data_IF_134502266553
#
_entry.id   IF_134502266553
#
_cell.length_a   1.000
_cell.length_b   1.000
_cell.length_c   1.000
_cell.angle_alpha   90.00
_cell.angle_beta   90.00
_cell.angle_gamma   90.00
#
_symmetry.space_group_name_H-M   'P 1'
#
loop_
_entity.id
_entity.type
_entity.pdbx_description
1 polymer ?
#
# COMPACT_ATOMS: atom_id res chain seq x y z
N UNK A 1 -34.54 -2.54 6.99
CA UNK A 1 -32.97 -2.38 7.36
C UNK A 1 -31.99 -3.26 5.80
N UNK A 2 -31.58 -2.56 5.37
CA UNK A 2 -30.55 -3.29 4.23
C UNK A 2 -28.97 -3.60 5.39
N UNK A 3 -28.71 -4.81 5.26
CA UNK A 3 -27.46 -5.53 5.70
C UNK A 3 -26.31 -4.79 5.17
N UNK A 4 -25.76 -3.91 5.68
CA UNK A 4 -24.33 -3.61 4.32
C UNK A 4 -23.57 -4.79 5.11
N UNK A 5 -23.51 -5.86 3.52
CA UNK A 5 -22.18 -6.63 3.80
C UNK A 5 -21.19 -5.85 3.97
N UNK A 6 -20.33 -5.87 4.99
CA UNK A 6 -19.04 -5.29 5.02
C UNK A 6 -18.34 -6.24 4.49
N UNK A 7 -18.17 -5.46 3.11
CA UNK A 7 -16.89 -6.22 2.29
C UNK A 7 -15.53 -6.25 2.90
N UNK A 8 -15.08 -7.87 3.30
CA UNK A 8 -14.07 -7.70 3.53
C UNK A 8 -12.78 -7.17 2.46
N UNK A 9 -11.54 -6.59 3.47
CA UNK A 9 -10.36 -5.99 2.61
C UNK A 9 -9.99 -7.19 1.34
N UNK A 10 -10.33 -8.40 1.62
CA UNK A 10 -9.40 -9.53 1.36
C UNK A 10 -10.08 -10.06 -0.13
N UNK A 11 -10.74 -8.95 -0.54
CA UNK A 11 -10.83 -9.53 -2.26
C UNK A 11 -10.28 -8.92 -3.38
N UNK A 12 -9.00 -8.52 -2.68
CA UNK A 12 -7.39 -8.35 -3.62
C UNK A 12 -7.23 -9.56 -4.21
N UNK A 13 -6.61 -10.03 -5.33
CA UNK A 13 -5.82 -10.87 -5.91
C UNK A 13 -4.36 -10.56 -6.04
N UNK A 14 -3.45 -11.13 -6.08
CA UNK A 14 -1.89 -10.47 -5.40
C UNK A 14 -1.79 -10.84 -7.19
N UNK A 15 -0.79 -9.68 -7.48
CA UNK A 15 0.41 -10.02 -8.76
C UNK A 15 -0.47 -10.42 -10.00
N UNK A 16 -1.86 -10.13 -10.86
CA UNK A 16 -2.57 -10.31 -11.64
C UNK A 16 -2.27 -10.02 -13.13
N UNK A 17 -1.24 -8.70 -12.78
CA UNK A 17 -0.90 -8.20 -14.06
C UNK A 17 -0.18 -8.95 -14.70
N UNK A 18 -0.23 -9.58 -15.66
CA UNK A 18 0.65 -9.98 -16.77
C UNK A 18 1.58 -9.78 -17.32
N UNK A 19 1.63 -8.38 -17.45
CA UNK A 19 2.62 -7.01 -18.60
C UNK A 19 3.46 -7.21 -17.48
N UNK A 20 4.84 -6.07 -18.01
CA UNK A 20 5.08 -5.30 -17.03
C UNK A 20 4.69 -3.84 -17.10
N UNK A 21 4.06 -3.76 -18.17
CA UNK A 21 3.56 -2.20 -18.40
C UNK A 21 1.92 -2.35 -17.32
N UNK A 22 1.08 -3.55 -17.31
CA UNK A 22 -0.15 -3.40 -16.36
C UNK A 22 0.51 -3.27 -14.99
N UNK A 23 1.59 -4.00 -14.71
CA UNK A 23 2.31 -4.23 -12.98
C UNK A 23 2.72 -2.89 -12.71
N UNK A 24 3.34 -2.30 -13.53
CA UNK A 24 4.00 -0.35 -13.69
C UNK A 24 2.56 0.51 -13.08
N UNK A 25 1.59 0.48 -13.97
CA UNK A 25 0.64 1.05 -13.67
C UNK A 25 -0.11 0.51 -12.42
N UNK A 26 0.05 -0.61 -12.03
CA UNK A 26 -0.80 -0.78 -10.85
C UNK A 26 -0.37 -0.31 -9.51
N UNK A 27 1.39 -0.72 -9.69
CA UNK A 27 2.03 -0.24 -8.42
C UNK A 27 1.95 1.58 -8.60
N UNK A 28 1.87 2.07 -9.36
CA UNK A 28 1.58 3.68 -9.57
C UNK A 28 0.48 4.07 -9.12
N UNK A 29 -0.87 2.95 -8.76
CA UNK A 29 -1.75 3.70 -7.99
C UNK A 29 -2.06 2.80 -6.88
N UNK A 30 -1.20 1.99 -6.69
CA UNK A 30 -1.24 1.22 -5.27
C UNK A 30 -0.62 2.15 -4.22
N UNK A 31 0.86 2.60 -4.88
CA UNK A 31 0.96 3.70 -3.79
C UNK A 31 0.66 5.06 -3.76
N UNK A 32 -0.31 5.33 -4.65
CA UNK A 32 -1.18 6.46 -4.84
C UNK A 32 -2.03 6.42 -3.84
N UNK A 33 -2.69 4.90 -3.46
CA UNK A 33 -4.01 4.78 -2.44
C UNK A 33 -3.54 4.62 -1.31
N UNK A 34 -2.12 4.09 -1.14
CA UNK A 34 -1.13 4.17 0.63
C UNK A 34 -1.27 5.46 1.07
N UNK A 35 -0.11 6.57 0.15
CA UNK A 35 -0.49 8.28 0.14
C UNK A 35 -1.74 8.77 0.14
N UNK A 36 -2.64 8.73 -0.29
CA UNK A 36 -3.80 9.03 -0.28
C UNK A 36 -4.79 8.50 1.19
N UNK A 37 -4.66 7.38 1.21
CA UNK A 37 -5.29 6.91 2.64
C UNK A 37 -4.23 7.28 4.17
N UNK A 38 -3.25 7.71 3.80
CA UNK A 38 -2.45 8.15 4.79
C UNK A 38 -2.76 9.56 5.13
N UNK A 39 -2.41 10.07 4.12
CA UNK A 39 -3.58 11.66 4.18
C UNK A 39 -4.38 11.86 4.66
N UNK A 40 -5.43 11.40 4.35
CA UNK A 40 -6.96 10.90 4.96
C UNK A 40 -6.89 10.51 6.57
N UNK A 41 -6.16 9.61 6.85
CA UNK A 41 -5.86 9.40 8.40
C UNK A 41 -5.21 10.20 9.01
N UNK A 42 -4.43 11.11 8.46
CA UNK A 42 -3.39 12.27 9.34
C UNK A 42 -4.38 13.28 9.65
N UNK A 43 -5.40 13.69 8.52
CA UNK A 43 -6.32 15.02 8.67
C UNK A 43 -7.04 14.37 9.59
N UNK A 44 -7.57 13.04 9.85
CA UNK A 44 -9.03 12.94 10.76
C UNK A 44 -8.20 12.76 12.27
N UNK A 45 -7.27 12.01 12.51
CA UNK A 45 -6.71 11.75 13.67
C UNK A 45 -4.57 12.60 14.25
N UNK A 46 -4.66 13.54 13.44
CA UNK A 46 -3.37 14.17 13.35
C UNK A 46 -2.55 13.39 13.88
N UNK A 47 -1.91 12.13 13.75
CA UNK A 47 -1.15 11.51 14.16
C UNK A 47 0.09 11.53 13.15
N UNK A 48 1.57 11.87 13.58
CA UNK A 48 2.49 12.33 12.86
C UNK A 48 3.01 11.00 11.79
N UNK A 49 2.64 9.79 12.46
CA UNK A 49 3.19 8.84 11.60
C UNK A 49 2.29 8.76 10.24
N UNK A 50 1.76 8.78 9.98
CA UNK A 50 0.46 9.43 8.65
C UNK A 50 1.16 10.10 7.81
N UNK A 51 1.46 10.74 8.14
CA UNK A 51 2.04 12.53 7.15
C UNK A 51 3.48 12.15 7.24
N UNK A 52 4.48 11.27 7.99
CA UNK A 52 5.69 11.10 7.34
C UNK A 52 5.51 10.01 6.54
N UNK A 53 4.78 9.13 6.66
CA UNK A 53 4.76 7.91 5.66
C UNK A 53 4.15 8.41 4.23
N UNK A 54 2.82 8.82 4.41
CA UNK A 54 2.31 9.52 3.22
C UNK A 54 3.36 10.15 2.34
N UNK A 55 4.48 11.39 3.11
CA UNK A 55 5.88 11.68 1.81
C UNK A 55 6.46 10.69 1.32
N UNK A 56 6.70 9.40 2.38
CA UNK A 56 7.41 8.14 1.57
C UNK A 56 6.59 8.08 0.63
N UNK A 57 5.20 7.52 0.29
CA UNK A 57 4.72 6.98 -0.64
C UNK A 57 4.44 8.41 -1.87
N UNK A 58 4.56 9.38 -1.39
CA UNK A 58 4.88 10.65 -2.46
C UNK A 58 6.56 9.83 -3.53
N UNK A 59 7.06 9.83 -2.70
CA UNK A 59 8.37 9.32 -3.73
C UNK A 59 8.53 8.10 -4.12
N UNK A 60 7.58 6.58 -3.99
CA UNK A 60 7.49 5.88 -3.92
C UNK A 60 6.79 5.78 -4.97
N UNK A 61 5.57 6.62 -5.38
CA UNK A 61 4.78 7.27 -6.59
C UNK A 61 5.60 7.83 -7.56
N UNK A 62 6.60 9.24 -6.87
CA UNK A 62 7.36 9.99 -7.78
C UNK A 62 8.40 8.36 -8.53
N UNK A 63 8.88 7.53 -8.10
CA UNK A 63 10.24 6.38 -8.05
C UNK A 63 9.57 5.89 -9.76
N UNK A 64 8.04 5.42 -8.66
CA UNK A 64 7.12 4.50 -10.32
C UNK A 64 7.07 5.10 -11.71
N UNK A 65 6.68 6.94 -11.51
CA UNK A 65 6.21 7.68 -12.34
C UNK A 65 8.02 7.63 -13.39
N UNK A 66 8.81 7.61 -12.90
CA UNK A 66 9.98 7.99 -13.48
C UNK A 66 10.40 6.93 -14.16
N UNK A 67 9.58 5.38 -13.79
CA UNK A 67 9.82 3.81 -14.15
C UNK A 67 8.81 3.79 -15.26
N UNK A 68 7.80 4.66 -15.24
CA UNK A 68 6.55 4.84 -16.32
C UNK A 68 7.40 5.97 -17.47
N UNK A 69 8.13 6.66 -17.28
CA UNK A 69 8.65 7.27 -18.58
C UNK A 69 9.98 6.69 -18.96
N UNK A 70 10.71 5.94 -18.23
CA UNK A 70 11.43 5.10 -19.10
C UNK A 70 10.88 3.82 -20.10
N UNK A 71 9.88 3.29 -19.45
CA UNK A 71 9.33 2.44 -20.36
C UNK A 71 8.23 2.95 -21.05
N UNK A 72 8.23 4.45 -21.40
CA UNK A 72 7.32 4.91 -22.33
C UNK A 72 5.50 4.22 -21.83
N UNK A 73 5.59 4.12 -20.44
CA UNK A 73 4.03 3.80 -19.72
C UNK A 73 3.63 5.17 -19.81
N UNK A 74 2.12 5.39 -20.41
CA UNK A 74 1.45 6.76 -19.93
C UNK A 74 1.07 6.77 -18.58
N UNK A 75 0.88 8.11 -17.77
CA UNK A 75 0.99 7.88 -16.38
C UNK A 75 -0.99 9.03 -16.37
N UNK A 76 -1.48 7.77 -16.09
CA UNK A 76 -2.92 8.33 -16.22
C UNK A 76 -3.51 9.03 -14.45
N UNK A 77 -2.61 9.03 -13.69
CA UNK A 77 -3.36 9.34 -12.30
C UNK A 77 -2.37 10.40 -11.94
N UNK A 78 -1.06 10.80 -12.53
CA UNK A 78 0.03 12.23 -12.08
C UNK A 78 -0.36 12.81 -11.02
N UNK A 79 -0.81 13.79 -11.32
CA UNK A 79 -1.15 15.02 -10.22
C UNK A 79 -2.74 14.62 -9.82
N UNK A 80 -3.31 14.19 -9.83
CA UNK A 80 -4.96 13.34 -9.57
C UNK A 80 -5.16 13.72 -8.13
N UNK A 81 -6.12 14.51 -8.06
CA UNK A 81 -6.50 14.69 -6.60
C UNK A 81 -6.74 13.52 -5.92
N UNK A 82 -6.94 13.52 -4.32
CA UNK A 82 -6.58 12.53 -3.30
C UNK A 82 -8.25 11.72 -3.72
N UNK A 83 -7.93 10.08 -3.82
CA UNK A 83 -9.15 9.08 -4.05
C UNK A 83 -9.58 9.40 -5.42
N UNK A 84 -8.93 9.90 -5.94
CA UNK A 84 -9.23 9.65 -7.64
C UNK A 84 -8.01 8.23 -8.29
N UNK A 85 -8.46 7.78 -8.67
CA UNK A 85 -7.94 6.22 -9.24
C UNK A 85 -8.48 5.75 -10.72
N UNK A 86 -7.65 5.12 -11.26
CA UNK A 86 -8.51 4.94 -12.63
C UNK A 86 -8.60 3.01 -12.47
N UNK A 87 -7.49 2.69 -12.07
CA UNK A 87 -8.36 0.97 -11.27
C UNK A 87 -9.12 1.40 -10.79
N UNK A 88 -10.44 0.78 -10.70
CA UNK A 88 -11.82 0.27 -10.36
C UNK A 88 -11.99 -0.53 -9.03
N UNK A 89 -10.77 -1.33 -8.48
CA UNK A 89 -10.32 -2.57 -7.50
C UNK A 89 -9.69 -1.20 -6.74
N UNK A 90 -8.64 -0.25 -7.04
CA UNK A 90 -8.15 0.67 -5.74
C UNK A 90 -9.25 1.47 -5.75
N UNK A 91 -9.65 2.27 -5.85
CA UNK A 91 -11.10 3.20 -6.03
C UNK A 91 -11.73 2.38 -4.93
N UNK A 92 -12.16 1.13 -5.03
CA UNK A 92 -13.03 1.09 -3.92
C UNK A 92 -12.55 0.29 -2.86
N UNK A 93 -11.23 -0.05 -2.82
CA UNK A 93 -10.51 -0.17 -1.34
C UNK A 93 -9.70 1.06 -0.41
N UNK A 94 -9.66 2.46 -1.36
CA UNK A 94 -9.58 3.59 -1.08
C UNK A 94 -10.86 4.13 -0.06
N UNK A 95 -12.02 3.38 -0.70
CA UNK A 95 -13.37 3.96 -0.18
C UNK A 95 -13.27 3.43 1.69
N UNK A 96 -13.14 1.84 1.43
CA UNK A 96 -13.11 0.70 2.51
C UNK A 96 -11.98 1.42 3.60
N UNK A 97 -10.98 1.69 3.02
CA UNK A 97 -9.83 2.13 4.47
C UNK A 97 -9.65 3.05 4.98
N UNK A 98 -10.39 4.12 4.23
CA UNK A 98 -11.06 5.41 5.15
C UNK A 98 -12.10 4.88 5.52
N UNK A 99 -12.85 4.57 5.76
CA UNK A 99 -13.98 4.41 6.43
C UNK A 99 -13.73 3.31 7.64
N UNK A 100 -13.04 2.21 7.34
CA UNK A 100 -12.55 1.60 8.60
C UNK A 100 -11.43 1.91 9.20
N UNK A 101 -10.39 2.85 8.83
CA UNK A 101 -9.46 3.72 9.49
C UNK A 101 -10.01 4.53 10.23
N UNK A 102 -11.30 5.23 9.97
CA UNK A 102 -12.01 6.51 10.64
C UNK A 102 -12.99 5.88 11.82
N UNK A 103 -12.83 4.41 12.13
CA UNK A 103 -13.61 3.97 13.05
C UNK A 103 -12.73 4.63 14.54
N UNK A 104 -11.05 4.19 14.22
CA UNK A 104 -10.80 4.57 15.58
C UNK A 104 -9.65 4.83 15.23
N UNK A 105 -8.16 5.18 16.18
CA UNK A 105 -7.27 5.21 15.62
C UNK A 105 -6.43 3.96 15.89
N UNK A 106 -7.08 2.53 16.30
CA UNK A 106 -6.75 1.26 16.60
C UNK A 106 -6.85 1.25 15.03
N UNK A 107 -8.23 1.23 14.66
CA UNK A 107 -8.46 0.91 13.21
C UNK A 107 -7.63 1.68 12.41
N UNK A 108 -7.37 2.74 12.36
CA UNK A 108 -6.18 3.29 11.62
C UNK A 108 -4.82 2.62 11.19
N UNK A 109 -4.72 2.28 12.44
CA UNK A 109 -3.08 1.90 12.60
C UNK A 109 -3.22 0.11 11.88
N UNK A 110 -4.02 -0.59 12.03
CA UNK A 110 -4.76 -1.56 11.43
C UNK A 110 -4.31 -1.58 9.74
N UNK A 111 -5.29 -0.97 9.63
CA UNK A 111 -5.53 0.09 7.67
C UNK A 111 -4.02 0.19 7.22
N UNK A 112 -3.35 1.08 8.09
CA UNK A 112 -1.51 1.07 7.74
C UNK A 112 -1.14 -0.32 7.41
N UNK A 113 -1.22 -1.35 8.75
CA UNK A 113 -0.59 -2.18 8.56
C UNK A 113 -0.99 -3.34 6.88
N UNK A 114 -2.38 -2.79 6.98
CA UNK A 114 -2.52 -4.19 5.73
C UNK A 114 -2.54 -3.29 4.50
N UNK A 115 -2.35 -1.86 4.80
CA UNK A 115 -2.04 -1.63 3.18
C UNK A 115 -0.26 -1.75 2.92
N UNK A 116 0.59 -2.09 4.16
CA UNK A 116 1.91 -2.64 3.76
C UNK A 116 1.98 -3.98 3.51
N UNK A 117 1.09 -4.30 4.31
CA UNK A 117 0.93 -5.95 3.75
C UNK A 117 0.58 -6.38 2.23
N UNK A 118 -0.07 -5.56 1.70
CA UNK A 118 -0.53 -5.99 0.63
C UNK A 118 0.76 -5.29 -0.67
N UNK A 119 1.16 -4.47 -0.33
CA UNK A 119 2.27 -3.82 -0.77
C UNK A 119 3.11 -4.64 -1.13
N UNK A 120 3.72 -4.81 -0.03
CA UNK A 120 4.97 -5.97 -0.18
C UNK A 120 4.83 -6.96 -0.82
N UNK A 121 3.24 -7.81 -0.54
CA UNK A 121 2.94 -8.98 -1.26
C UNK A 121 2.90 -8.91 -2.97
N UNK A 122 2.54 -7.81 -3.54
CA UNK A 122 2.49 -7.25 -4.93
C UNK A 122 3.66 -7.16 -5.29
N UNK A 123 4.83 -6.40 -4.52
CA UNK A 123 5.84 -6.08 -4.59
C UNK A 123 6.89 -7.71 -4.87
N UNK A 124 6.72 -8.16 -4.25
CA UNK A 124 7.05 -9.34 -4.49
C UNK A 124 6.52 -10.26 -5.23
N UNK A 125 5.33 -10.44 -5.44
CA UNK A 125 4.94 -10.92 -7.15
C UNK A 125 5.42 -10.45 -8.04
N UNK A 126 5.54 -9.14 -8.20
CA UNK A 126 5.89 -8.34 -9.23
C UNK A 126 7.25 -8.72 -9.88
N UNK A 127 8.45 -8.28 -8.93
CA UNK A 127 9.92 -8.99 -8.51
C UNK A 127 9.98 -10.21 -9.39
N UNK A 128 9.31 -11.07 -8.90
CA UNK A 128 8.91 -12.68 -9.16
C UNK A 128 8.95 -12.99 -10.73
N UNK A 129 7.99 -12.03 -11.88
CA UNK A 129 7.71 -12.16 -13.11
C UNK A 129 8.31 -11.48 -13.83
N UNK A 130 9.55 -10.43 -13.33
CA UNK A 130 9.86 -9.63 -14.57
C UNK A 130 11.24 -9.82 -14.24
N UNK A 131 11.85 -9.58 -15.47
CA UNK A 131 13.84 -9.92 -15.76
C UNK A 131 13.95 -7.95 -15.65
N UNK A 132 12.86 -7.38 -16.11
CA UNK A 132 13.65 -6.38 -16.76
C UNK A 132 14.51 -5.36 -15.28
N UNK A 133 15.66 -4.77 -15.63
CA UNK A 133 16.35 -4.73 -14.25
C UNK A 133 16.24 -3.24 -13.63
N UNK A 134 15.53 -2.66 -14.32
CA UNK A 134 15.34 -1.26 -14.38
C UNK A 134 14.00 -1.44 -13.16
N UNK A 135 12.61 -1.89 -13.45
CA UNK A 135 11.44 -2.40 -12.79
C UNK A 135 12.26 -2.76 -11.21
N UNK A 136 12.96 -4.00 -11.93
CA UNK A 136 13.29 -5.21 -10.41
C UNK A 136 14.14 -3.86 -9.53
N UNK A 137 14.90 -3.26 -10.11
CA UNK A 137 15.77 -1.85 -9.64
C UNK A 137 14.86 -1.04 -8.35
N UNK A 138 13.29 -0.66 -8.90
CA UNK A 138 12.54 0.21 -8.39
C UNK A 138 11.82 -0.63 -7.58
N UNK A 139 10.95 -1.51 -7.87
CA UNK A 139 10.51 -1.92 -6.63
C UNK A 139 11.08 -2.71 -5.57
N UNK A 140 12.18 -3.29 -5.56
CA UNK A 140 12.94 -3.53 -4.25
C UNK A 140 13.40 -2.85 -3.61
N UNK A 141 13.40 -1.42 -4.08
CA UNK A 141 13.44 -0.06 -3.24
C UNK A 141 12.42 -0.09 -2.51
N UNK A 142 10.75 0.00 -3.14
CA UNK A 142 9.71 -0.07 -2.84
C UNK A 142 9.83 -0.48 -1.50
N UNK A 143 9.81 -2.09 -1.76
CA UNK A 143 10.02 -3.06 -1.06
C UNK A 143 10.43 -2.93 0.27
N UNK A 144 11.71 -2.66 0.00
CA UNK A 144 12.08 -2.27 1.45
C UNK A 144 12.31 -0.75 2.38
N UNK A 145 11.17 0.16 1.64
CA UNK A 145 10.04 0.74 2.16
C UNK A 145 8.95 0.52 3.03
N UNK A 146 8.18 0.19 1.94
CA UNK A 146 7.23 -0.65 2.59
C UNK A 146 7.60 -1.59 3.93
N UNK A 147 8.50 -2.66 3.94
CA UNK A 147 8.86 -3.60 5.06
C UNK A 147 9.16 -2.82 6.35
N UNK A 148 9.68 -1.00 5.90
CA UNK A 148 9.65 -0.45 6.89
C UNK A 148 8.79 0.36 7.65
N UNK A 149 7.55 0.60 6.63
CA UNK A 149 6.17 0.99 6.96
C UNK A 149 5.52 -0.05 7.55
N UNK A 150 5.37 -1.14 7.27
CA UNK A 150 5.06 -2.22 8.17
C UNK A 150 5.36 -2.24 9.84
N UNK A 151 7.01 -2.59 9.78
CA UNK A 151 7.51 -2.60 11.28
C UNK A 151 7.00 -1.38 11.95
N UNK A 152 6.68 0.00 11.41
CA UNK A 152 6.30 1.60 12.11
C UNK A 152 4.95 0.99 12.86
N UNK A 153 3.77 0.55 11.52
CA UNK A 153 2.69 0.36 12.15
C UNK A 153 2.26 -0.86 13.17
N UNK A 154 3.40 -2.03 13.09
CA UNK A 154 3.09 -3.14 13.94
C UNK A 154 3.90 -2.72 15.55
N UNK A 155 4.84 -1.99 15.39
CA UNK A 155 5.10 -0.85 16.91
C UNK A 155 4.47 -0.40 17.18
N UNK A 156 3.33 0.58 16.34
CA UNK A 156 2.03 1.26 17.24
C UNK A 156 0.65 0.44 17.73
N UNK A 157 0.91 -0.84 16.83
CA UNK A 157 -0.65 -1.62 16.91
C UNK A 157 0.26 -2.32 18.24
N UNK A 158 1.41 -2.89 18.60
CA UNK A 158 1.85 -3.69 19.68
C UNK A 158 2.07 -2.58 21.25
N UNK A 159 1.84 -1.15 21.07
CA UNK A 159 1.83 -0.18 22.22
C UNK A 159 0.17 -0.42 22.38
N UNK A 160 -0.45 -0.66 21.68
CA UNK A 160 -1.96 -1.09 22.38
C UNK A 160 -2.85 -2.11 22.08
N UNK A 161 -1.29 -3.21 22.77
CA UNK A 161 -1.81 -4.93 22.70
C UNK A 161 -2.61 -5.15 21.53
N UNK A 162 -2.51 -4.80 20.50
CA UNK A 162 -3.02 -5.51 19.47
C UNK A 162 -1.93 -6.33 18.42
N UNK A 163 -2.48 -7.22 18.31
CA UNK A 163 -1.21 -8.39 17.48
C UNK A 163 -2.14 -8.75 16.05
N UNK A 164 -1.12 -7.89 15.29
CA UNK A 164 -1.62 -7.82 13.80
C UNK A 164 -1.93 -9.15 13.25
N UNK A 165 -2.25 -9.69 12.45
CA UNK A 165 -2.81 -10.80 11.67
C UNK A 165 -2.47 -10.55 10.39
N UNK A 166 -1.39 -11.09 9.53
CA UNK A 166 -1.44 -10.56 8.24
C UNK A 166 -2.42 -11.36 7.37
N UNK A 167 -2.29 -10.55 6.27
CA UNK A 167 -3.33 -11.06 5.10
C UNK A 167 -2.96 -11.80 3.52
N UNK A 168 -1.70 -10.63 3.33
CA UNK A 168 -1.26 -10.92 2.03
C UNK A 168 -0.06 -11.74 2.53
N UNK A 169 0.83 -11.52 3.23
CA UNK A 169 2.10 -12.16 3.23
C UNK A 169 1.63 -13.16 4.50
N UNK A 170 3.23 -14.09 4.47
CA UNK A 170 2.80 -15.42 5.38
C UNK A 170 3.15 -14.53 6.89
N UNK A 171 3.05 -15.10 7.86
CA UNK A 171 3.26 -15.30 9.36
C UNK A 171 4.37 -15.35 9.78
N UNK A 172 5.02 -16.03 8.97
CA UNK A 172 6.90 -16.19 8.56
C UNK A 172 7.40 -14.81 8.15
N UNK A 173 7.39 -14.59 7.06
CA UNK A 173 7.22 -13.40 6.33
C UNK A 173 7.06 -12.04 6.91
N UNK A 174 6.00 -11.52 7.97
CA UNK A 174 5.98 -11.05 9.01
C UNK A 174 6.99 -10.94 10.32
N UNK A 175 7.09 -12.17 10.49
CA UNK A 175 8.20 -11.60 11.84
C UNK A 175 9.24 -11.67 11.05
N UNK A 176 10.03 -12.32 10.29
CA UNK A 176 11.14 -11.85 9.27
C UNK A 176 11.13 -10.08 9.36
N UNK A 177 10.18 -9.76 8.70
CA UNK A 177 10.15 -7.83 9.01
C UNK A 177 10.69 -7.54 10.13
N UNK A 178 9.73 -7.39 11.33
CA UNK A 178 9.80 -7.48 12.86
C UNK A 178 11.14 -7.65 13.74
N UNK A 179 11.71 -8.99 12.85
CA UNK A 179 12.96 -9.28 13.67
C UNK A 179 14.25 -8.88 12.79
N UNK A 180 14.00 -7.91 11.87
CA UNK A 180 15.20 -7.84 11.43
C UNK A 180 15.73 -6.18 11.68
N UNK A 181 15.02 -5.43 12.72
CA UNK A 181 14.74 -4.17 13.12
C UNK A 181 15.13 -4.11 14.65
#
# INVERSE_FOLDING_TARGET
MKETETKEITDHTLGTETTLEEGIIYMREEEKLARDVYLAMYERWGIRIFANIARAEQRHMDAVAALMKMKDVSDTVGDADVGFFTIPEIKELYTVLVEKGSQSVTDAFIVGATIEDMDIADLEAYISQTEDPDAVLVYSRLLAGSENHMFSFIAQLNRMNYDYQPQYISKERLAEIINAR
#
